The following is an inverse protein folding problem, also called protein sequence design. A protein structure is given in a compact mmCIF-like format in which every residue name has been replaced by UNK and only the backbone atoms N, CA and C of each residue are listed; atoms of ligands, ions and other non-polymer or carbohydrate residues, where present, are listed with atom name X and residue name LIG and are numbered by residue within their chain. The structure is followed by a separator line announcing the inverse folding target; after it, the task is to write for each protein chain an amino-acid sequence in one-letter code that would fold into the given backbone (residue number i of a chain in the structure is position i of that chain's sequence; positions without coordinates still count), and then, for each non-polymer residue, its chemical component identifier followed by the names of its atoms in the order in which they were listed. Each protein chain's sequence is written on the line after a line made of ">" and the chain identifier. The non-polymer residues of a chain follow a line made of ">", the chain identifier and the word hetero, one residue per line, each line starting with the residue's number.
data_IF_165149821390
#
_entry.id   IF_165149821390
#
_cell.length_a   1.000
_cell.length_b   1.000
_cell.length_c   1.000
_cell.angle_alpha   90.00
_cell.angle_beta   90.00
_cell.angle_gamma   90.00
#
_symmetry.space_group_name_H-M   'P 1'
#
loop_
_entity.id
_entity.type
_entity.pdbx_description
1 polymer ?
2 polymer ?
3 polymer ?
4 water ?
#
# COMPACT_ATOMS: atom_id res chain seq x y z
N UNK A 1 7.57 -17.94 15.13
CA UNK A 1 7.05 -18.03 13.76
C UNK A 1 8.08 -17.42 12.86
N UNK A 2 7.94 -17.71 11.56
CA UNK A 2 8.79 -17.21 10.49
C UNK A 2 8.64 -15.72 10.40
N UNK A 3 9.75 -15.02 10.59
CA UNK A 3 9.83 -13.57 10.42
C UNK A 3 10.99 -13.17 9.53
N UNK A 4 10.72 -12.27 8.59
CA UNK A 4 11.74 -11.53 7.87
C UNK A 4 11.34 -10.05 7.93
N UNK A 5 12.21 -9.23 8.51
CA UNK A 5 11.92 -7.84 8.84
C UNK A 5 12.90 -6.95 8.13
N UNK A 6 12.44 -6.23 7.10
CA UNK A 6 13.33 -5.29 6.33
C UNK A 6 13.47 -3.90 7.04
N UNK A 7 14.64 -3.27 6.92
CA UNK A 7 14.82 -1.92 7.41
C UNK A 7 15.82 -1.19 6.52
N UNK A 8 15.89 0.13 6.67
CA UNK A 8 16.88 0.88 5.92
C UNK A 8 16.31 1.72 4.79
N UNK A 9 15.03 1.60 4.52
CA UNK A 9 14.48 2.42 3.46
C UNK A 9 14.43 3.89 3.86
N UNK A 10 14.49 4.80 2.88
CA UNK A 10 14.31 6.20 3.19
C UNK A 10 14.34 7.01 1.91
N UNK A 11 14.47 8.33 2.02
CA UNK A 11 14.59 9.21 0.84
C UNK A 11 16.07 9.34 0.50
N UNK A 12 16.42 9.27 -0.78
CA UNK A 12 17.83 9.47 -1.18
C UNK A 12 17.76 10.34 -2.42
N UNK A 13 18.77 11.16 -2.64
CA UNK A 13 18.81 11.90 -3.91
C UNK A 13 19.35 11.02 -5.05
N UNK A 14 18.97 11.30 -6.31
CA UNK A 14 19.52 10.55 -7.44
C UNK A 14 21.04 10.55 -7.44
N UNK A 15 21.69 9.45 -7.84
CA UNK A 15 23.13 9.34 -7.75
C UNK A 15 23.55 8.88 -6.36
N UNK A 16 22.64 8.90 -5.38
CA UNK A 16 22.98 8.58 -4.01
C UNK A 16 23.10 7.09 -3.74
N UNK A 17 23.30 6.71 -2.50
CA UNK A 17 23.21 5.28 -2.24
C UNK A 17 22.60 4.95 -0.91
N UNK A 18 22.25 3.68 -0.70
CA UNK A 18 21.48 3.27 0.46
C UNK A 18 21.73 1.79 0.73
N UNK A 19 21.67 1.39 1.98
CA UNK A 19 21.86 0.00 2.27
C UNK A 19 20.70 -0.60 3.07
N UNK A 20 20.05 -1.63 2.52
CA UNK A 20 18.91 -2.26 3.19
C UNK A 20 19.36 -3.55 3.97
N UNK A 21 18.76 -3.83 5.12
CA UNK A 21 18.97 -5.10 5.85
C UNK A 21 17.69 -5.87 6.01
N UNK A 22 17.80 -7.17 6.24
CA UNK A 22 16.63 -7.95 6.46
C UNK A 22 17.02 -8.91 7.59
N UNK A 23 16.43 -8.76 8.75
CA UNK A 23 16.65 -9.69 9.89
C UNK A 23 15.69 -10.89 9.85
N UNK A 24 16.22 -12.10 9.85
CA UNK A 24 15.33 -13.27 9.70
C UNK A 24 15.23 -13.95 11.06
N UNK A 25 14.09 -14.55 11.36
CA UNK A 25 14.02 -15.33 12.60
C UNK A 25 12.94 -16.42 12.46
N UNK A 26 13.01 -17.44 13.28
CA UNK A 26 11.95 -18.44 13.28
C UNK A 26 12.12 -19.57 12.29
N UNK A 27 13.27 -19.62 11.60
CA UNK A 27 13.57 -20.71 10.67
C UNK A 27 15.07 -20.74 10.54
N UNK A 28 15.61 -21.77 9.91
CA UNK A 28 17.05 -21.96 9.94
C UNK A 28 17.62 -21.18 8.73
N UNK A 29 18.00 -19.92 8.94
CA UNK A 29 18.25 -18.97 7.80
C UNK A 29 19.33 -19.47 6.81
N UNK A 30 20.44 -20.03 7.37
CA UNK A 30 21.55 -20.56 6.57
C UNK A 30 21.23 -21.84 5.74
N UNK A 31 20.05 -22.42 5.90
CA UNK A 31 19.52 -23.42 4.93
C UNK A 31 18.81 -22.85 3.68
N UNK A 32 18.62 -21.51 3.62
CA UNK A 32 17.75 -20.97 2.57
C UNK A 32 18.40 -19.98 1.69
N UNK A 33 18.08 -20.09 0.41
CA UNK A 33 18.40 -19.06 -0.57
C UNK A 33 17.39 -17.91 -0.41
N UNK A 34 17.84 -16.67 -0.64
CA UNK A 34 17.06 -15.45 -0.39
C UNK A 34 17.06 -14.51 -1.61
N UNK A 35 16.01 -13.71 -1.84
CA UNK A 35 16.01 -12.67 -2.91
C UNK A 35 15.44 -11.35 -2.36
N UNK A 36 15.65 -10.29 -3.11
CA UNK A 36 14.99 -9.02 -2.88
C UNK A 36 14.14 -8.87 -4.11
N UNK A 37 12.90 -8.49 -3.87
CA UNK A 37 11.94 -8.19 -4.95
C UNK A 37 11.45 -6.79 -4.65
N UNK A 38 11.28 -5.94 -5.67
CA UNK A 38 10.68 -4.61 -5.45
C UNK A 38 9.33 -4.46 -6.08
N UNK A 39 8.55 -3.52 -5.54
CA UNK A 39 7.23 -3.26 -6.13
C UNK A 39 7.03 -1.77 -6.41
N UNK A 40 6.76 -1.42 -7.68
CA UNK A 40 6.67 0.00 -8.05
C UNK A 40 5.46 0.65 -7.40
N UNK A 41 5.39 2.00 -7.40
CA UNK A 41 4.14 2.63 -6.91
C UNK A 41 2.87 2.22 -7.72
N UNK A 42 3.02 1.83 -8.98
CA UNK A 42 1.94 1.27 -9.79
C UNK A 42 1.70 -0.25 -9.61
N UNK A 43 2.41 -0.88 -8.65
CA UNK A 43 2.11 -2.24 -8.17
C UNK A 43 2.73 -3.38 -8.93
N UNK A 44 3.63 -3.08 -9.86
CA UNK A 44 4.28 -4.12 -10.64
C UNK A 44 5.46 -4.68 -9.80
N UNK A 45 5.51 -5.99 -9.62
CA UNK A 45 6.64 -6.64 -8.93
C UNK A 45 7.86 -6.90 -9.88
N UNK A 46 9.06 -6.67 -9.39
CA UNK A 46 10.26 -6.96 -10.16
C UNK A 46 11.37 -7.59 -9.27
N UNK A 47 11.85 -8.80 -9.60
CA UNK A 47 12.94 -9.46 -8.89
C UNK A 47 14.29 -8.72 -9.08
N UNK A 48 14.98 -8.36 -7.99
CA UNK A 48 16.18 -7.54 -8.22
C UNK A 48 17.51 -8.18 -7.74
N UNK A 49 17.48 -9.27 -6.94
CA UNK A 49 18.76 -9.89 -6.49
C UNK A 49 18.47 -11.19 -5.80
N UNK A 50 19.38 -12.15 -6.00
CA UNK A 50 19.34 -13.48 -5.42
C UNK A 50 20.66 -13.80 -4.82
N UNK A 51 20.60 -14.42 -3.63
CA UNK A 51 21.81 -15.02 -3.01
C UNK A 51 21.55 -16.42 -2.41
N UNK A 52 22.44 -17.38 -2.71
CA UNK A 52 22.25 -18.73 -2.22
C UNK A 52 22.58 -18.86 -0.71
N UNK A 53 22.17 -19.98 -0.12
CA UNK A 53 22.22 -20.21 1.34
C UNK A 53 23.63 -20.03 1.91
N UNK A 54 24.63 -20.49 1.17
CA UNK A 54 26.03 -20.32 1.61
C UNK A 54 26.76 -19.17 0.90
N UNK A 55 26.06 -18.41 0.05
CA UNK A 55 26.65 -17.22 -0.57
C UNK A 55 27.48 -17.44 -1.82
N UNK A 56 27.57 -18.68 -2.31
CA UNK A 56 28.31 -18.96 -3.54
C UNK A 56 27.71 -18.45 -4.86
N UNK A 57 26.40 -18.22 -4.89
CA UNK A 57 25.71 -17.77 -6.13
C UNK A 57 25.01 -16.46 -5.83
N UNK A 58 25.28 -15.44 -6.64
CA UNK A 58 24.52 -14.20 -6.56
C UNK A 58 24.17 -13.81 -8.00
N UNK A 59 22.98 -13.23 -8.23
CA UNK A 59 22.56 -12.91 -9.61
C UNK A 59 21.78 -11.63 -9.49
N UNK A 60 21.68 -10.84 -10.57
CA UNK A 60 20.90 -9.58 -10.64
C UNK A 60 20.34 -9.41 -12.04
N UNK A 61 19.17 -8.77 -12.20
CA UNK A 61 18.69 -8.55 -13.59
C UNK A 61 19.45 -7.35 -14.18
N UNK A 62 19.41 -7.18 -15.50
CA UNK A 62 20.15 -6.08 -16.17
C UNK A 62 19.87 -4.69 -15.63
N UNK A 63 18.65 -4.44 -15.15
CA UNK A 63 18.21 -3.11 -14.65
C UNK A 63 18.96 -2.61 -13.42
N UNK A 64 19.51 -3.55 -12.63
CA UNK A 64 20.34 -3.14 -11.49
C UNK A 64 21.81 -3.69 -11.58
N UNK A 65 22.11 -4.57 -12.53
CA UNK A 65 23.49 -5.08 -12.55
C UNK A 65 24.54 -3.95 -12.54
N UNK A 66 25.53 -4.08 -11.64
CA UNK A 66 26.60 -3.08 -11.47
C UNK A 66 26.32 -1.96 -10.46
N UNK A 67 25.06 -1.84 -10.00
CA UNK A 67 24.66 -0.84 -9.03
C UNK A 67 24.27 -1.48 -7.72
N UNK A 68 23.70 -2.70 -7.76
CA UNK A 68 23.19 -3.27 -6.50
C UNK A 68 24.09 -4.48 -6.12
N UNK A 69 24.35 -4.66 -4.83
CA UNK A 69 25.11 -5.84 -4.35
C UNK A 69 24.34 -6.51 -3.22
N UNK A 70 23.97 -7.77 -3.44
CA UNK A 70 23.28 -8.51 -2.39
C UNK A 70 24.35 -9.26 -1.53
N UNK A 71 24.15 -9.37 -0.21
CA UNK A 71 25.09 -10.19 0.61
C UNK A 71 24.33 -10.69 1.86
N UNK A 72 24.98 -11.51 2.69
CA UNK A 72 24.30 -12.10 3.82
C UNK A 72 25.33 -12.35 4.90
N UNK A 73 24.88 -12.29 6.14
CA UNK A 73 25.71 -12.74 7.22
C UNK A 73 24.95 -13.81 8.03
N UNK A 74 25.29 -15.08 7.82
CA UNK A 74 24.62 -16.20 8.44
C UNK A 74 24.84 -16.23 9.95
N UNK A 75 25.98 -15.68 10.38
CA UNK A 75 26.28 -15.59 11.82
C UNK A 75 25.25 -14.71 12.53
N UNK A 76 24.67 -13.76 11.79
CA UNK A 76 23.69 -12.84 12.37
C UNK A 76 22.33 -13.04 11.75
N UNK A 77 22.15 -14.13 10.98
CA UNK A 77 20.86 -14.33 10.32
C UNK A 77 20.34 -13.06 9.60
N UNK A 78 21.20 -12.38 8.84
CA UNK A 78 20.82 -11.09 8.19
C UNK A 78 21.22 -11.10 6.71
N UNK A 79 20.31 -10.62 5.84
CA UNK A 79 20.51 -10.41 4.42
C UNK A 79 20.64 -8.86 4.20
N UNK A 80 21.50 -8.43 3.27
CA UNK A 80 21.67 -7.00 2.91
C UNK A 80 21.47 -6.78 1.38
N UNK A 81 21.17 -5.54 1.01
CA UNK A 81 21.17 -5.06 -0.36
C UNK A 81 21.84 -3.68 -0.36
N UNK A 82 23.06 -3.61 -0.87
CA UNK A 82 23.69 -2.34 -1.03
C UNK A 82 23.27 -1.75 -2.40
N UNK A 83 22.71 -0.55 -2.41
CA UNK A 83 22.29 0.12 -3.67
C UNK A 83 23.10 1.36 -3.90
N UNK A 84 23.61 1.57 -5.09
CA UNK A 84 24.33 2.79 -5.30
C UNK A 84 23.99 3.27 -6.70
N UNK A 85 24.47 4.46 -7.03
CA UNK A 85 24.06 5.18 -8.25
C UNK A 85 22.58 5.14 -8.44
N UNK A 86 21.83 5.49 -7.40
CA UNK A 86 20.36 5.36 -7.40
C UNK A 86 19.71 6.26 -8.43
N UNK A 87 18.63 5.76 -9.03
CA UNK A 87 17.87 6.54 -9.99
C UNK A 87 16.42 6.74 -9.49
N UNK A 88 15.75 7.83 -9.92
CA UNK A 88 14.36 8.07 -9.53
C UNK A 88 13.46 6.84 -9.67
N UNK A 89 13.63 6.09 -10.77
CA UNK A 89 12.85 4.86 -11.07
C UNK A 89 13.18 3.66 -10.21
N UNK A 90 14.12 3.82 -9.28
CA UNK A 90 14.39 2.80 -8.27
C UNK A 90 13.41 2.98 -7.07
N UNK A 91 12.67 4.11 -7.03
CA UNK A 91 11.59 4.34 -6.06
C UNK A 91 10.64 3.14 -6.12
N UNK A 92 10.40 2.49 -4.97
CA UNK A 92 9.71 1.23 -4.88
C UNK A 92 9.65 0.76 -3.40
N UNK A 93 8.74 -0.17 -3.12
CA UNK A 93 8.74 -0.87 -1.83
C UNK A 93 9.69 -2.08 -2.03
N UNK A 94 10.62 -2.27 -1.09
CA UNK A 94 11.57 -3.39 -1.22
C UNK A 94 11.27 -4.49 -0.21
N UNK A 95 11.07 -5.71 -0.73
CA UNK A 95 10.78 -6.90 0.04
C UNK A 95 11.93 -7.87 0.02
N UNK A 96 12.22 -8.39 1.17
CA UNK A 96 13.11 -9.53 1.34
C UNK A 96 12.21 -10.81 1.18
N UNK A 97 12.63 -11.81 0.41
CA UNK A 97 11.77 -12.99 0.24
C UNK A 97 12.61 -14.26 0.34
N UNK A 98 12.04 -15.27 0.95
CA UNK A 98 12.71 -16.55 1.15
C UNK A 98 12.27 -17.48 0.03
N UNK A 99 13.22 -18.15 -0.61
CA UNK A 99 12.85 -19.20 -1.55
C UNK A 99 12.51 -20.48 -0.78
N UNK A 100 11.57 -21.22 -1.36
CA UNK A 100 11.09 -22.45 -0.84
C UNK A 100 12.30 -23.40 -0.59
N UNK A 101 12.29 -24.12 0.53
CA UNK A 101 13.41 -24.98 0.84
C UNK A 101 13.75 -25.90 -0.36
N UNK A 102 15.04 -25.96 -0.69
CA UNK A 102 15.46 -26.60 -1.92
C UNK A 102 15.07 -28.07 -1.97
N UNK A 103 15.14 -28.76 -0.82
CA UNK A 103 14.53 -30.09 -0.70
C UNK A 103 13.06 -30.24 -1.05
N UNK A 104 12.25 -29.18 -0.88
CA UNK A 104 10.86 -29.15 -1.34
C UNK A 104 10.70 -28.86 -2.85
N UNK A 105 11.43 -27.89 -3.36
CA UNK A 105 11.41 -27.65 -4.79
C UNK A 105 12.78 -27.12 -5.23
N UNK A 106 13.29 -27.61 -6.34
CA UNK A 106 14.53 -27.05 -6.86
C UNK A 106 14.21 -25.87 -7.85
N UNK A 107 12.95 -25.41 -7.89
CA UNK A 107 12.58 -24.33 -8.81
C UNK A 107 12.70 -22.96 -8.15
N UNK A 108 11.65 -22.12 -8.16
CA UNK A 108 11.87 -20.71 -7.87
C UNK A 108 10.98 -20.08 -6.79
N UNK A 109 9.91 -20.75 -6.37
CA UNK A 109 8.88 -20.15 -5.50
C UNK A 109 9.41 -19.41 -4.25
N UNK A 110 8.91 -18.21 -4.04
CA UNK A 110 9.19 -17.40 -2.88
C UNK A 110 8.09 -17.59 -1.83
N UNK A 111 8.41 -18.41 -0.83
CA UNK A 111 7.33 -18.87 0.09
C UNK A 111 7.00 -17.97 1.29
N UNK A 112 7.90 -17.06 1.61
CA UNK A 112 7.65 -16.04 2.64
C UNK A 112 8.26 -14.71 2.23
N UNK A 113 7.52 -13.63 2.49
CA UNK A 113 7.94 -12.27 2.14
C UNK A 113 7.81 -11.39 3.35
N UNK A 114 8.73 -10.45 3.58
CA UNK A 114 8.56 -9.47 4.65
C UNK A 114 7.51 -8.41 4.32
N UNK A 115 7.25 -7.54 5.31
CA UNK A 115 6.35 -6.42 5.12
C UNK A 115 6.89 -5.35 4.15
N UNK A 116 8.19 -5.35 3.90
CA UNK A 116 8.75 -4.38 2.96
C UNK A 116 9.34 -3.16 3.63
N UNK A 117 10.37 -2.59 3.01
CA UNK A 117 10.82 -1.25 3.40
C UNK A 117 10.79 -0.28 2.19
N UNK A 118 10.28 0.93 2.40
CA UNK A 118 9.96 1.87 1.31
C UNK A 118 11.19 2.71 0.89
N UNK A 119 11.54 2.75 -0.40
CA UNK A 119 12.64 3.58 -0.88
C UNK A 119 12.16 4.64 -1.87
N UNK A 120 12.53 5.89 -1.63
CA UNK A 120 12.14 7.01 -2.53
C UNK A 120 13.42 7.67 -3.00
N UNK A 121 13.66 7.67 -4.32
CA UNK A 121 14.83 8.37 -4.87
C UNK A 121 14.26 9.57 -5.60
N UNK A 122 14.55 10.78 -5.13
CA UNK A 122 13.89 11.96 -5.67
C UNK A 122 14.72 13.16 -5.35
N UNK A 123 14.68 14.14 -6.24
CA UNK A 123 15.27 15.45 -5.96
C UNK A 123 14.21 16.45 -5.48
N UNK A 124 12.97 16.01 -5.26
CA UNK A 124 11.95 16.93 -4.73
C UNK A 124 12.45 17.39 -3.36
N UNK A 125 12.08 18.62 -3.00
CA UNK A 125 12.54 19.27 -1.77
C UNK A 125 11.82 18.85 -0.49
N UNK A 126 12.60 18.59 0.55
CA UNK A 126 12.11 18.20 1.87
C UNK A 126 11.47 19.39 2.52
N UNK A 127 10.29 19.15 3.09
CA UNK A 127 9.44 20.25 3.57
C UNK A 127 8.69 19.76 4.82
N UNK A 128 8.85 20.45 5.95
CA UNK A 128 8.12 20.12 7.16
C UNK A 128 6.63 20.52 6.97
N UNK A 129 5.71 19.77 7.60
CA UNK A 129 4.31 20.19 7.45
C UNK A 129 3.96 21.44 8.25
N UNK A 130 2.99 22.21 7.76
CA UNK A 130 2.16 23.07 8.60
C UNK A 130 1.01 22.27 9.25
N UNK A 131 0.85 22.36 10.57
CA UNK A 131 -0.15 21.57 11.27
C UNK A 131 -1.21 22.47 11.90
N UNK A 132 -2.46 22.32 11.45
CA UNK A 132 -3.56 23.12 11.93
C UNK A 132 -4.53 22.25 12.74
N UNK A 133 -5.04 22.81 13.85
CA UNK A 133 -6.07 22.10 14.62
C UNK A 133 -7.45 22.24 13.94
N UNK A 134 -8.20 21.16 13.86
CA UNK A 134 -9.56 21.22 13.29
C UNK A 134 -10.63 21.01 14.37
N UNK A 135 -11.30 22.09 14.79
CA UNK A 135 -12.43 22.01 15.69
C UNK A 135 -13.67 22.07 14.79
N UNK A 136 -14.82 21.46 15.19
CA UNK A 136 -16.04 21.47 14.32
C UNK A 136 -16.66 22.89 14.12
N UNK A 137 -17.41 23.17 13.04
CA UNK A 137 -18.22 24.40 13.03
C UNK A 137 -19.18 24.24 14.19
N UNK A 138 -19.61 25.34 14.78
CA UNK A 138 -20.52 25.28 15.92
C UNK A 138 -21.69 24.32 15.67
N UNK A 139 -22.17 24.26 14.41
CA UNK A 139 -23.32 23.42 14.07
C UNK A 139 -23.04 21.95 14.37
N UNK A 140 -21.78 21.55 14.41
CA UNK A 140 -21.40 20.13 14.50
C UNK A 140 -20.91 19.80 15.91
N UNK A 141 -21.33 20.58 16.90
CA UNK A 141 -20.91 20.32 18.29
C UNK A 141 -22.10 19.91 19.15
N UNK A 142 -23.20 19.61 18.50
CA UNK A 142 -24.45 19.32 19.20
C UNK A 142 -24.79 17.82 19.27
N UNK A 143 -23.88 16.92 18.90
CA UNK A 143 -24.14 15.49 18.87
C UNK A 143 -23.78 14.79 20.19
N UNK A 144 -24.05 13.49 20.27
CA UNK A 144 -23.57 12.75 21.46
C UNK A 144 -22.09 12.42 21.41
N UNK A 145 -21.57 12.43 20.20
CA UNK A 145 -20.15 12.41 19.98
C UNK A 145 -19.72 13.69 19.27
N UNK A 146 -18.42 13.93 19.32
CA UNK A 146 -17.82 15.05 18.67
C UNK A 146 -16.55 14.53 18.02
N UNK A 147 -16.28 15.00 16.81
CA UNK A 147 -15.12 14.57 16.06
C UNK A 147 -14.22 15.78 15.89
N UNK A 148 -12.97 15.65 16.35
CA UNK A 148 -11.98 16.68 16.20
C UNK A 148 -11.01 16.16 15.17
N UNK A 149 -10.20 17.06 14.65
CA UNK A 149 -9.16 16.67 13.72
C UNK A 149 -7.91 17.51 13.71
N UNK A 150 -7.04 17.13 12.79
CA UNK A 150 -5.69 17.64 12.68
C UNK A 150 -5.35 17.70 11.17
N UNK A 151 -4.98 18.86 10.63
CA UNK A 151 -4.68 18.96 9.18
C UNK A 151 -3.14 19.03 9.05
N UNK A 152 -2.53 18.04 8.33
CA UNK A 152 -1.07 18.01 8.14
C UNK A 152 -0.77 18.41 6.70
N UNK A 153 -0.42 19.68 6.52
CA UNK A 153 -0.46 20.33 5.21
C UNK A 153 0.97 20.58 4.62
N UNK A 154 1.19 20.18 3.36
CA UNK A 154 2.38 20.54 2.57
C UNK A 154 3.74 19.97 2.97
N UNK A 155 3.85 18.64 3.08
CA UNK A 155 5.12 18.09 3.49
C UNK A 155 5.72 17.15 2.43
N UNK A 156 7.02 16.86 2.54
CA UNK A 156 7.65 15.86 1.66
C UNK A 156 9.00 15.50 2.36
N UNK A 157 9.39 14.22 2.35
CA UNK A 157 8.62 13.09 1.82
C UNK A 157 7.61 12.52 2.86
N UNK A 158 6.80 11.55 2.46
CA UNK A 158 6.15 10.60 3.39
C UNK A 158 7.26 9.85 4.16
N UNK A 159 7.00 9.42 5.40
CA UNK A 159 5.76 9.56 6.16
C UNK A 159 5.82 10.61 7.23
N UNK A 160 4.67 10.81 7.82
CA UNK A 160 4.60 11.53 9.07
C UNK A 160 4.09 10.45 10.03
N UNK A 161 4.30 10.64 11.32
CA UNK A 161 3.60 9.80 12.29
C UNK A 161 2.70 10.67 13.13
N UNK A 162 1.47 10.22 13.37
CA UNK A 162 0.48 11.07 14.02
C UNK A 162 -0.17 10.26 15.13
N UNK A 163 -0.27 10.79 16.34
CA UNK A 163 -1.02 10.16 17.44
C UNK A 163 -1.86 11.22 18.07
N UNK A 164 -2.70 10.79 18.99
CA UNK A 164 -3.56 11.68 19.74
C UNK A 164 -3.26 11.42 21.20
N UNK A 165 -3.15 12.48 21.99
CA UNK A 165 -2.74 12.38 23.41
C UNK A 165 -1.55 11.43 23.62
N UNK A 166 -0.55 11.61 22.75
CA UNK A 166 0.67 10.80 22.77
C UNK A 166 0.38 9.28 22.74
N UNK A 167 -0.69 8.85 22.09
CA UNK A 167 -0.88 7.43 21.86
C UNK A 167 -1.86 6.84 22.83
N UNK A 168 -2.18 7.61 23.86
CA UNK A 168 -3.12 7.15 24.90
C UNK A 168 -4.58 7.26 24.38
N UNK A 169 -4.78 8.04 23.35
CA UNK A 169 -6.11 8.07 22.78
C UNK A 169 -6.03 7.37 21.46
N UNK A 170 -6.61 6.17 21.40
CA UNK A 170 -6.40 5.32 20.23
C UNK A 170 -7.70 4.86 19.59
N UNK A 171 -8.71 4.67 20.40
CA UNK A 171 -10.00 4.28 19.88
C UNK A 171 -10.71 5.51 19.24
N UNK A 172 -11.44 5.24 18.16
CA UNK A 172 -12.08 6.27 17.37
C UNK A 172 -11.14 7.20 16.58
N UNK A 173 -9.90 6.78 16.36
CA UNK A 173 -8.94 7.60 15.62
C UNK A 173 -8.94 7.08 14.21
N UNK A 174 -8.96 7.98 13.22
CA UNK A 174 -8.83 7.56 11.82
C UNK A 174 -7.94 8.49 11.09
N UNK A 175 -6.86 7.97 10.52
CA UNK A 175 -5.94 8.82 9.81
C UNK A 175 -6.07 8.59 8.28
N UNK A 176 -6.38 9.63 7.52
CA UNK A 176 -6.88 9.43 6.14
C UNK A 176 -5.80 9.51 5.10
N UNK A 177 -6.04 8.92 3.90
CA UNK A 177 -4.95 8.86 2.92
C UNK A 177 -4.56 10.27 2.47
N UNK A 178 -3.27 10.50 2.30
CA UNK A 178 -2.74 11.81 1.88
C UNK A 178 -3.04 12.11 0.41
N UNK A 179 -3.21 13.36 0.05
CA UNK A 179 -3.24 13.70 -1.34
C UNK A 179 -1.85 14.28 -1.69
N UNK A 180 -1.52 14.31 -2.99
CA UNK A 180 -0.22 14.78 -3.46
C UNK A 180 -0.50 15.82 -4.48
N UNK A 181 0.08 16.98 -4.29
CA UNK A 181 -0.18 18.08 -5.19
C UNK A 181 1.13 18.85 -5.31
N UNK A 182 1.67 18.96 -6.51
CA UNK A 182 2.91 19.72 -6.68
C UNK A 182 4.13 19.27 -5.81
N UNK A 183 4.42 17.97 -5.73
CA UNK A 183 5.53 17.50 -4.86
C UNK A 183 5.33 17.61 -3.31
N UNK A 184 4.11 17.89 -2.85
CA UNK A 184 3.82 18.03 -1.42
C UNK A 184 2.58 17.25 -1.09
N UNK A 185 2.67 16.51 -0.01
CA UNK A 185 1.58 15.75 0.51
C UNK A 185 0.74 16.53 1.51
N UNK A 186 -0.54 16.17 1.59
CA UNK A 186 -1.40 16.73 2.62
C UNK A 186 -2.29 15.64 3.22
N UNK A 187 -2.44 15.58 4.55
CA UNK A 187 -3.33 14.57 5.08
C UNK A 187 -4.06 15.09 6.31
N UNK A 188 -5.07 14.34 6.78
CA UNK A 188 -5.75 14.75 7.96
C UNK A 188 -6.07 13.50 8.77
N UNK A 189 -6.06 13.64 10.09
CA UNK A 189 -6.49 12.61 10.99
C UNK A 189 -7.66 13.17 11.80
N UNK A 190 -8.53 12.29 12.31
CA UNK A 190 -9.66 12.67 13.15
C UNK A 190 -9.79 11.75 14.37
N UNK A 191 -10.30 12.27 15.49
CA UNK A 191 -10.63 11.41 16.61
C UNK A 191 -12.06 11.70 17.04
N UNK A 192 -12.83 10.64 17.24
CA UNK A 192 -14.19 10.81 17.70
C UNK A 192 -14.30 10.47 19.19
N UNK A 193 -14.81 11.41 19.99
CA UNK A 193 -14.98 11.20 21.42
C UNK A 193 -16.40 11.59 21.90
N UNK A 194 -16.84 11.11 23.07
CA UNK A 194 -18.21 11.39 23.48
C UNK A 194 -18.15 12.83 23.81
N UNK A 195 -19.26 13.53 23.64
CA UNK A 195 -19.23 14.97 23.69
C UNK A 195 -19.03 15.48 25.12
N UNK A 196 -19.25 14.65 26.13
CA UNK A 196 -18.91 15.06 27.51
C UNK A 196 -17.36 15.21 27.72
N UNK A 197 -16.57 14.33 27.13
CA UNK A 197 -15.13 14.47 27.31
C UNK A 197 -14.42 15.66 26.67
N UNK A 198 -14.93 16.23 25.57
CA UNK A 198 -14.30 17.44 25.01
C UNK A 198 -15.34 18.51 24.85
N UNK A 199 -15.01 19.75 25.21
CA UNK A 199 -13.64 20.12 25.57
C UNK A 199 -13.32 20.11 27.05
N UNK A 200 -14.00 19.36 27.92
CA UNK A 200 -13.66 19.40 29.36
C UNK A 200 -12.28 18.76 29.62
N UNK A 201 -11.94 17.80 28.80
CA UNK A 201 -10.62 17.22 28.82
C UNK A 201 -9.81 17.62 27.59
N UNK A 202 -8.50 17.54 27.72
CA UNK A 202 -7.63 18.00 26.66
C UNK A 202 -7.41 16.94 25.57
N UNK A 203 -7.39 17.39 24.32
CA UNK A 203 -7.21 16.52 23.14
C UNK A 203 -6.13 17.21 22.27
N UNK A 204 -4.99 16.56 22.02
CA UNK A 204 -3.87 17.12 21.28
C UNK A 204 -3.44 16.13 20.24
N UNK A 205 -3.14 16.59 19.01
CA UNK A 205 -2.56 15.65 18.05
C UNK A 205 -1.07 15.87 18.08
N UNK A 206 -0.32 14.79 17.86
CA UNK A 206 1.17 14.81 17.86
C UNK A 206 1.62 14.39 16.48
N UNK A 207 2.25 15.30 15.75
CA UNK A 207 2.67 15.07 14.36
C UNK A 207 4.19 15.14 14.24
N UNK A 208 4.84 14.00 13.95
CA UNK A 208 6.28 13.99 13.73
C UNK A 208 6.56 13.81 12.25
N UNK A 209 7.58 14.50 11.77
CA UNK A 209 8.06 14.29 10.42
C UNK A 209 9.58 14.07 10.45
N UNK A 210 10.01 12.80 10.48
CA UNK A 210 11.38 12.37 10.69
C UNK A 210 12.32 13.05 9.73
N UNK A 211 11.94 13.11 8.44
CA UNK A 211 12.83 13.62 7.42
C UNK A 211 13.26 15.10 7.66
N UNK A 212 12.47 15.89 8.36
CA UNK A 212 12.81 17.26 8.74
C UNK A 212 13.16 17.35 10.22
N UNK A 213 13.13 16.19 10.90
CA UNK A 213 13.43 16.16 12.32
C UNK A 213 12.55 17.13 13.11
N UNK A 214 11.29 17.23 12.71
CA UNK A 214 10.34 18.07 13.40
C UNK A 214 9.27 17.28 14.13
N UNK A 215 8.68 17.91 15.12
CA UNK A 215 7.51 17.37 15.80
C UNK A 215 6.69 18.50 16.35
N UNK A 216 5.38 18.43 16.11
CA UNK A 216 4.41 19.46 16.48
C UNK A 216 3.26 18.82 17.24
N UNK A 217 2.91 19.40 18.40
CA UNK A 217 1.72 18.96 19.20
C UNK A 217 0.73 20.09 19.19
N UNK A 218 -0.50 19.86 18.72
CA UNK A 218 -1.51 20.90 18.57
C UNK A 218 -2.71 20.53 19.41
N UNK A 219 -2.96 21.34 20.44
CA UNK A 219 -4.16 21.19 21.26
C UNK A 219 -5.39 21.68 20.50
N UNK A 220 -6.47 20.89 20.51
CA UNK A 220 -7.71 21.27 19.86
C UNK A 220 -8.56 22.05 20.86
N UNK A 221 -8.82 23.32 20.51
CA UNK A 221 -9.53 24.27 21.32
C UNK A 221 -10.84 24.56 20.63
N UNK A 222 -11.89 24.83 21.39
CA UNK A 222 -13.19 25.20 20.77
C UNK A 222 -13.10 26.46 19.86
N UNK B 1 11.32 -14.04 -25.66
CA UNK B 1 11.64 -14.23 -24.22
C UNK B 1 10.60 -14.93 -23.28
N UNK B 2 10.94 -15.06 -21.99
CA UNK B 2 10.05 -15.68 -20.98
C UNK B 2 8.99 -14.68 -20.55
N UNK B 3 7.72 -14.99 -20.78
CA UNK B 3 6.65 -14.03 -20.58
C UNK B 3 5.49 -14.70 -19.88
N UNK B 4 4.87 -14.00 -18.93
CA UNK B 4 3.63 -14.38 -18.25
C UNK B 4 2.53 -13.33 -18.59
N UNK B 5 1.41 -13.81 -19.11
CA UNK B 5 0.30 -12.97 -19.50
C UNK B 5 -0.91 -13.33 -18.68
N UNK B 6 -1.50 -12.30 -18.06
CA UNK B 6 -2.72 -12.45 -17.27
C UNK B 6 -3.59 -11.17 -17.44
N UNK B 7 -4.91 -11.37 -17.52
CA UNK B 7 -5.88 -10.24 -17.50
C UNK B 7 -5.63 -9.31 -16.33
N UNK B 8 -5.96 -8.05 -16.51
CA UNK B 8 -5.68 -7.12 -15.42
C UNK B 8 -6.77 -7.14 -14.37
N UNK B 9 -7.95 -7.66 -14.69
CA UNK B 9 -9.05 -7.67 -13.70
C UNK B 9 -10.08 -8.80 -13.98
N UNK B 10 -10.81 -9.24 -12.94
CA UNK B 10 -11.85 -10.27 -13.04
C UNK B 10 -12.80 -9.97 -11.89
N UNK B 11 -14.07 -10.31 -12.03
CA UNK B 11 -15.03 -10.20 -10.88
C UNK B 11 -15.82 -11.47 -10.86
N UNK B 12 -16.27 -11.85 -9.68
CA UNK B 12 -17.03 -13.11 -9.46
C UNK B 12 -17.99 -12.83 -8.35
N UNK B 13 -19.15 -13.47 -8.42
CA UNK B 13 -20.13 -13.37 -7.33
C UNK B 13 -19.67 -14.14 -6.09
N UNK B 14 -19.92 -13.55 -4.93
CA UNK B 14 -19.69 -14.17 -3.66
C UNK B 14 -20.25 -15.58 -3.72
N UNK B 15 -19.46 -16.58 -3.38
CA UNK B 15 -20.00 -17.94 -3.32
C UNK B 15 -19.75 -18.71 -4.60
N UNK B 16 -19.41 -18.00 -5.67
CA UNK B 16 -19.23 -18.64 -6.96
C UNK B 16 -17.89 -19.35 -7.05
N UNK B 17 -17.73 -20.13 -8.09
CA UNK B 17 -16.45 -20.75 -8.33
C UNK B 17 -15.74 -19.88 -9.36
N UNK B 18 -14.56 -19.43 -8.99
CA UNK B 18 -13.77 -18.58 -9.87
C UNK B 18 -12.53 -19.35 -10.43
N UNK B 19 -12.08 -18.94 -11.63
CA UNK B 19 -10.88 -19.49 -12.28
C UNK B 19 -10.06 -18.39 -12.94
N UNK B 20 -8.76 -18.30 -12.61
CA UNK B 20 -7.87 -17.32 -13.22
C UNK B 20 -6.87 -17.99 -14.13
N UNK B 21 -6.52 -17.27 -15.19
CA UNK B 21 -5.63 -17.81 -16.19
C UNK B 21 -4.35 -17.05 -16.22
N UNK B 22 -3.24 -17.78 -16.21
CA UNK B 22 -1.94 -17.22 -16.46
C UNK B 22 -1.45 -18.00 -17.68
N UNK B 23 -0.91 -17.33 -18.69
CA UNK B 23 -0.36 -18.03 -19.89
C UNK B 23 1.16 -17.80 -20.14
N UNK B 24 1.90 -18.90 -20.29
CA UNK B 24 3.33 -18.92 -20.57
C UNK B 24 3.58 -18.60 -22.04
N UNK B 25 4.69 -17.89 -22.34
CA UNK B 25 5.24 -17.85 -23.67
C UNK B 25 5.36 -19.26 -24.23
N UNK B 26 5.11 -19.39 -25.54
CA UNK B 26 5.06 -20.67 -26.25
C UNK B 26 6.27 -21.58 -26.04
N UNK B 27 7.49 -21.04 -26.17
CA UNK B 27 8.70 -21.84 -25.99
C UNK B 27 9.00 -22.29 -24.50
N UNK B 28 8.16 -21.84 -23.56
CA UNK B 28 8.28 -22.14 -22.12
C UNK B 28 7.01 -22.78 -21.62
N UNK B 29 6.25 -23.34 -22.55
CA UNK B 29 4.93 -23.83 -22.21
C UNK B 29 4.94 -24.99 -21.21
N UNK B 30 6.09 -25.64 -21.01
CA UNK B 30 6.18 -26.70 -20.00
C UNK B 30 6.65 -26.25 -18.59
N UNK B 31 6.84 -24.95 -18.35
CA UNK B 31 7.39 -24.48 -17.05
C UNK B 31 6.52 -24.69 -15.77
N UNK B 32 7.19 -24.89 -14.65
CA UNK B 32 6.57 -24.85 -13.33
C UNK B 32 6.50 -23.41 -12.90
N UNK B 33 5.31 -22.97 -12.55
CA UNK B 33 5.08 -21.58 -12.09
C UNK B 33 4.60 -21.46 -10.65
N UNK B 34 4.49 -20.22 -10.12
CA UNK B 34 3.85 -20.07 -8.80
C UNK B 34 2.75 -19.04 -8.89
N UNK B 35 1.77 -19.16 -8.01
CA UNK B 35 0.80 -18.10 -7.79
C UNK B 35 1.01 -17.44 -6.41
N UNK B 36 0.92 -16.10 -6.39
CA UNK B 36 0.93 -15.25 -5.23
C UNK B 36 -0.39 -14.44 -5.10
N UNK B 37 -0.79 -14.11 -3.86
CA UNK B 37 -1.98 -13.31 -3.59
C UNK B 37 -1.51 -12.09 -2.85
N UNK B 38 -1.92 -10.90 -3.30
CA UNK B 38 -1.61 -9.71 -2.53
C UNK B 38 -2.87 -8.96 -2.12
N UNK B 39 -3.11 -8.93 -0.82
CA UNK B 39 -4.38 -8.33 -0.37
C UNK B 39 -4.03 -6.89 -0.05
N UNK B 40 -5.06 -6.03 0.10
CA UNK B 40 -4.66 -4.62 0.29
C UNK B 40 -3.87 -4.41 1.60
N UNK B 41 -2.90 -3.50 1.53
CA UNK B 41 -1.99 -3.17 2.61
C UNK B 41 -1.07 -4.33 3.08
N UNK B 42 -0.94 -5.41 2.30
CA UNK B 42 -0.06 -6.49 2.69
C UNK B 42 1.01 -6.86 1.67
N UNK B 43 2.10 -7.54 2.12
CA UNK B 43 2.97 -8.09 1.06
C UNK B 43 2.29 -9.24 0.31
N UNK B 44 2.82 -9.60 -0.86
CA UNK B 44 2.44 -10.85 -1.53
C UNK B 44 2.56 -12.08 -0.57
N UNK B 45 1.68 -13.02 -0.79
CA UNK B 45 1.60 -14.28 -0.01
C UNK B 45 1.66 -15.37 -1.05
N UNK B 46 2.53 -16.33 -0.81
CA UNK B 46 2.63 -17.57 -1.62
C UNK B 46 1.41 -18.46 -1.54
N UNK B 47 0.79 -18.71 -2.69
CA UNK B 47 -0.41 -19.53 -2.79
C UNK B 47 -0.07 -20.97 -3.14
N UNK B 48 0.60 -21.18 -4.26
CA UNK B 48 0.99 -22.54 -4.63
C UNK B 48 2.03 -22.52 -5.71
N UNK B 49 2.75 -23.62 -5.84
CA UNK B 49 3.58 -23.93 -6.99
C UNK B 49 2.81 -24.89 -7.88
N UNK B 50 2.81 -24.63 -9.18
CA UNK B 50 1.96 -25.36 -10.12
C UNK B 50 2.73 -25.88 -11.35
N UNK B 51 2.63 -27.19 -11.62
CA UNK B 51 3.38 -27.86 -12.71
C UNK B 51 2.58 -28.05 -14.03
N UNK B 52 3.29 -28.29 -15.14
CA UNK B 52 2.66 -28.48 -16.46
C UNK B 52 1.61 -29.59 -16.50
N UNK B 53 1.64 -30.52 -15.53
CA UNK B 53 0.63 -31.58 -15.49
C UNK B 53 -0.55 -31.25 -14.57
N UNK B 54 -0.56 -30.05 -13.98
CA UNK B 54 -1.66 -29.67 -13.12
C UNK B 54 -1.44 -30.01 -11.65
N UNK B 55 -0.46 -30.84 -11.34
CA UNK B 55 -0.19 -31.09 -9.92
C UNK B 55 0.44 -29.86 -9.26
N UNK B 56 0.18 -29.71 -7.97
CA UNK B 56 0.51 -28.46 -7.30
C UNK B 56 0.70 -28.64 -5.82
N UNK B 57 1.36 -27.69 -5.20
CA UNK B 57 1.57 -27.77 -3.80
C UNK B 57 1.33 -26.40 -3.20
N UNK B 58 0.38 -26.32 -2.28
CA UNK B 58 -0.06 -25.04 -1.79
C UNK B 58 0.70 -24.59 -0.55
N UNK B 59 0.78 -23.28 -0.37
CA UNK B 59 1.58 -22.69 0.66
C UNK B 59 0.90 -22.81 2.04
N UNK B 60 1.58 -22.36 3.09
CA UNK B 60 1.04 -22.53 4.46
C UNK B 60 -0.19 -21.66 4.65
N UNK B 61 -1.24 -22.22 5.26
CA UNK B 61 -2.42 -21.44 5.61
C UNK B 61 -3.30 -21.01 4.44
N UNK B 62 -3.18 -21.71 3.31
CA UNK B 62 -4.04 -21.48 2.14
C UNK B 62 -5.25 -22.42 2.29
N UNK B 63 -6.47 -21.88 2.31
CA UNK B 63 -7.71 -22.69 2.40
C UNK B 63 -7.76 -23.81 1.36
N UNK B 64 -8.53 -24.86 1.63
CA UNK B 64 -8.75 -25.97 0.70
C UNK B 64 -9.53 -25.53 -0.55
N UNK B 65 -10.15 -24.36 -0.47
CA UNK B 65 -10.85 -23.75 -1.62
C UNK B 65 -9.96 -23.40 -2.82
N UNK B 66 -8.66 -23.24 -2.61
CA UNK B 66 -7.72 -22.94 -3.70
C UNK B 66 -7.14 -24.19 -4.31
N UNK B 67 -7.19 -24.26 -5.65
CA UNK B 67 -6.53 -25.35 -6.33
C UNK B 67 -6.01 -24.92 -7.72
N UNK B 68 -5.19 -25.78 -8.34
CA UNK B 68 -4.49 -25.42 -9.56
C UNK B 68 -4.68 -26.47 -10.63
N UNK B 69 -4.62 -26.05 -11.90
CA UNK B 69 -4.52 -27.01 -12.99
C UNK B 69 -3.89 -26.32 -14.15
N UNK B 70 -3.70 -27.06 -15.24
CA UNK B 70 -2.90 -26.65 -16.37
C UNK B 70 -3.47 -27.15 -17.70
N UNK B 71 -3.13 -26.47 -18.79
CA UNK B 71 -3.54 -26.94 -20.10
C UNK B 71 -2.66 -26.27 -21.14
N UNK B 72 -1.74 -27.03 -21.72
CA UNK B 72 -0.65 -26.47 -22.51
C UNK B 72 0.10 -25.38 -21.77
N UNK B 73 0.09 -24.18 -22.36
CA UNK B 73 0.85 -23.06 -21.83
C UNK B 73 0.07 -22.28 -20.77
N UNK B 74 -1.19 -22.70 -20.55
CA UNK B 74 -2.07 -22.08 -19.56
C UNK B 74 -1.89 -22.72 -18.19
N UNK B 75 -1.93 -21.86 -17.17
CA UNK B 75 -1.88 -22.28 -15.78
C UNK B 75 -3.09 -21.65 -15.11
N UNK B 76 -3.87 -22.44 -14.38
CA UNK B 76 -5.08 -21.91 -13.73
C UNK B 76 -5.04 -21.96 -12.24
N UNK B 77 -5.57 -20.91 -11.64
CA UNK B 77 -5.84 -20.89 -10.22
C UNK B 77 -7.35 -20.90 -10.12
N UNK B 78 -7.89 -21.95 -9.48
CA UNK B 78 -9.32 -22.05 -9.18
C UNK B 78 -9.65 -21.83 -7.68
N UNK B 79 -10.72 -21.07 -7.43
CA UNK B 79 -11.20 -20.78 -6.07
C UNK B 79 -12.67 -21.14 -5.99
N UNK B 80 -12.95 -22.21 -5.25
CA UNK B 80 -14.32 -22.61 -5.05
C UNK B 80 -14.90 -21.68 -3.97
N UNK B 81 -16.20 -21.43 -4.07
CA UNK B 81 -16.93 -20.72 -3.01
C UNK B 81 -16.29 -19.39 -2.66
N UNK B 82 -16.15 -18.51 -3.66
CA UNK B 82 -15.28 -17.39 -3.46
C UNK B 82 -15.85 -16.55 -2.28
N UNK B 83 -14.95 -16.18 -1.38
CA UNK B 83 -15.22 -15.42 -0.16
C UNK B 83 -14.82 -13.94 -0.27
N UNK B 84 -15.35 -13.11 0.62
CA UNK B 84 -14.93 -11.71 0.49
C UNK B 84 -13.42 -11.54 0.71
N UNK B 85 -12.79 -12.40 1.52
CA UNK B 85 -11.33 -12.26 1.75
C UNK B 85 -10.39 -12.73 0.57
N UNK B 86 -10.98 -13.30 -0.46
CA UNK B 86 -10.33 -13.67 -1.70
C UNK B 86 -10.19 -12.46 -2.62
N UNK B 87 -10.80 -11.32 -2.24
CA UNK B 87 -10.59 -10.05 -2.98
C UNK B 87 -9.12 -9.64 -2.82
N UNK B 88 -8.41 -9.54 -3.93
CA UNK B 88 -6.97 -9.41 -3.93
C UNK B 88 -6.46 -9.28 -5.37
N UNK B 89 -5.20 -8.92 -5.47
CA UNK B 89 -4.48 -9.12 -6.72
C UNK B 89 -3.78 -10.46 -6.76
N UNK B 90 -4.02 -11.24 -7.82
CA UNK B 90 -3.31 -12.52 -8.03
C UNK B 90 -2.22 -12.35 -9.07
N UNK B 91 -0.99 -12.75 -8.74
CA UNK B 91 0.16 -12.59 -9.63
C UNK B 91 0.85 -13.93 -9.78
N UNK B 92 1.11 -14.30 -11.03
CA UNK B 92 1.91 -15.49 -11.28
C UNK B 92 3.34 -15.11 -11.46
N UNK B 93 4.25 -16.08 -11.24
CA UNK B 93 5.67 -15.82 -11.20
C UNK B 93 6.35 -17.04 -11.80
N UNK B 94 7.51 -16.89 -12.43
CA UNK B 94 8.17 -18.01 -13.05
C UNK B 94 9.66 -17.79 -13.14
N UNK B 95 10.44 -18.82 -12.84
CA UNK B 95 11.88 -18.63 -12.87
C UNK B 95 12.64 -19.46 -13.94
N UNK B 96 13.92 -19.18 -14.16
CA UNK B 96 14.68 -20.06 -15.01
C UNK B 96 16.09 -19.70 -14.74
N UNK B 97 17.01 -20.54 -15.21
CA UNK B 97 18.42 -20.14 -15.20
C UNK B 97 18.96 -20.39 -16.60
N UNK B 98 19.25 -19.34 -17.35
CA UNK B 98 19.55 -19.49 -18.79
C UNK B 98 20.97 -19.06 -19.03
N UNK B 99 21.80 -19.97 -19.52
CA UNK B 99 23.22 -19.65 -19.64
C UNK B 99 23.82 -19.15 -18.30
N UNK B 100 23.47 -19.85 -17.21
CA UNK B 100 23.96 -19.49 -15.88
C UNK B 100 23.60 -18.08 -15.40
N UNK B 101 22.57 -17.50 -16.01
CA UNK B 101 21.96 -16.27 -15.50
C UNK B 101 20.56 -16.61 -14.98
N UNK B 102 20.35 -16.38 -13.70
CA UNK B 102 19.06 -16.54 -13.05
C UNK B 102 18.08 -15.43 -13.60
N UNK B 103 16.85 -15.80 -13.93
CA UNK B 103 15.85 -14.81 -14.28
C UNK B 103 14.57 -15.10 -13.56
N UNK B 104 13.81 -14.05 -13.21
CA UNK B 104 12.55 -14.30 -12.55
C UNK B 104 11.54 -13.30 -13.09
N UNK B 105 10.43 -13.80 -13.62
CA UNK B 105 9.43 -12.98 -14.30
C UNK B 105 8.09 -13.06 -13.55
N UNK B 106 7.50 -11.90 -13.29
CA UNK B 106 6.11 -11.76 -12.81
C UNK B 106 5.12 -11.34 -13.90
N UNK B 107 3.92 -11.94 -13.83
CA UNK B 107 2.75 -11.50 -14.57
C UNK B 107 2.38 -10.07 -14.14
N UNK B 108 1.49 -9.44 -14.89
CA UNK B 108 1.06 -8.09 -14.54
C UNK B 108 0.06 -8.03 -13.38
N UNK B 109 -0.46 -9.20 -12.99
CA UNK B 109 -1.41 -9.32 -11.89
C UNK B 109 -2.86 -9.19 -12.35
N UNK B 110 -3.74 -9.95 -11.73
CA UNK B 110 -5.16 -9.89 -12.01
C UNK B 110 -5.79 -9.42 -10.70
N UNK B 111 -6.35 -8.21 -10.80
CA UNK B 111 -7.14 -7.62 -9.72
C UNK B 111 -8.51 -8.24 -9.65
N UNK B 112 -8.78 -8.96 -8.56
CA UNK B 112 -10.05 -9.70 -8.42
C UNK B 112 -11.09 -9.08 -7.43
N UNK B 113 -12.31 -8.86 -7.93
CA UNK B 113 -13.45 -8.30 -7.19
C UNK B 113 -14.49 -9.38 -6.92
N UNK B 114 -15.00 -9.38 -5.68
CA UNK B 114 -16.05 -10.28 -5.24
C UNK B 114 -17.35 -9.45 -5.17
N UNK B 115 -18.24 -9.60 -6.15
CA UNK B 115 -19.53 -8.93 -6.23
C UNK B 115 -20.54 -9.54 -5.30
N UNK B 116 -21.63 -8.84 -5.10
CA UNK B 116 -22.73 -9.41 -4.33
C UNK B 116 -22.54 -9.28 -2.83
N UNK B 117 -21.61 -8.43 -2.42
CA UNK B 117 -21.45 -8.22 -1.00
C UNK B 117 -22.39 -7.13 -0.51
N UNK B 118 -22.74 -7.14 0.78
CA UNK B 118 -23.64 -6.06 1.20
C UNK B 118 -22.89 -4.70 1.19
N UNK B 119 -23.59 -3.62 0.84
CA UNK B 119 -23.00 -2.29 0.74
C UNK B 119 -22.74 -1.64 2.09
N UNK B 120 -21.78 -0.72 2.11
CA UNK B 120 -21.71 0.18 3.22
C UNK B 120 -21.59 1.62 2.70
N UNK B 121 -22.49 2.50 3.11
CA UNK B 121 -22.58 3.86 2.57
C UNK B 121 -21.62 4.83 3.29
N UNK B 122 -20.96 5.74 2.54
CA UNK B 122 -20.01 6.64 3.22
C UNK B 122 -20.64 7.52 4.28
N UNK B 123 -19.88 7.69 5.36
CA UNK B 123 -20.08 8.68 6.41
C UNK B 123 -19.11 9.83 6.09
N UNK B 124 -19.62 11.09 6.15
CA UNK B 124 -18.83 12.32 5.96
C UNK B 124 -18.59 13.13 7.26
N UNK B 125 -17.31 13.51 7.46
CA UNK B 125 -16.88 14.48 8.46
C UNK B 125 -16.27 15.66 7.72
N UNK B 126 -16.82 16.86 7.96
CA UNK B 126 -16.35 18.04 7.25
C UNK B 126 -15.83 19.04 8.26
N UNK B 127 -14.65 19.62 7.99
CA UNK B 127 -14.06 20.64 8.87
C UNK B 127 -13.92 21.96 8.11
N UNK B 128 -14.16 23.09 8.80
CA UNK B 128 -13.92 24.46 8.31
C UNK B 128 -12.43 24.75 8.38
N UNK B 129 -11.96 25.78 7.68
CA UNK B 129 -10.61 26.34 7.85
C UNK B 129 -10.32 26.73 9.33
N UNK B 130 -9.12 26.47 9.88
CA UNK B 130 -8.81 27.03 11.23
C UNK B 130 -8.57 28.54 11.15
N UNK B 131 -8.76 29.26 12.26
CA UNK B 131 -8.54 30.68 12.26
C UNK B 131 -7.05 30.94 12.04
N UNK B 132 -6.22 29.99 12.43
CA UNK B 132 -4.78 30.10 12.26
C UNK B 132 -4.38 30.14 10.77
N UNK B 133 -5.00 29.28 9.97
CA UNK B 133 -4.80 29.26 8.53
C UNK B 133 -5.46 30.49 7.86
N UNK B 134 -6.68 30.86 8.30
CA UNK B 134 -7.37 32.03 7.78
C UNK B 134 -6.54 33.31 7.90
N UNK B 135 -5.73 33.43 8.97
CA UNK B 135 -4.86 34.58 9.22
C UNK B 135 -3.82 34.69 8.12
N UNK B 136 -3.40 33.55 7.56
CA UNK B 136 -2.49 33.53 6.40
C UNK B 136 -3.22 33.78 5.07
N UNK B 137 -4.48 34.22 5.15
CA UNK B 137 -5.34 34.46 3.99
C UNK B 137 -5.70 33.25 3.15
N UNK B 138 -5.61 32.04 3.77
CA UNK B 138 -5.91 30.75 3.13
C UNK B 138 -7.01 29.97 3.85
N UNK B 139 -7.72 29.16 3.09
CA UNK B 139 -8.73 28.29 3.65
C UNK B 139 -8.74 26.94 2.91
N UNK B 140 -8.51 25.88 3.66
CA UNK B 140 -8.64 24.52 3.19
C UNK B 140 -9.83 23.95 3.92
N UNK B 141 -10.88 23.60 3.18
CA UNK B 141 -12.00 22.85 3.74
C UNK B 141 -11.63 21.35 3.64
N UNK B 142 -11.94 20.56 4.68
CA UNK B 142 -11.56 19.14 4.71
C UNK B 142 -12.81 18.24 4.73
N UNK B 143 -12.90 17.22 3.85
CA UNK B 143 -13.97 16.21 3.89
C UNK B 143 -13.37 14.80 4.08
N UNK B 144 -13.69 14.16 5.19
CA UNK B 144 -13.15 12.88 5.54
C UNK B 144 -14.26 11.83 5.33
N UNK B 145 -13.97 10.85 4.47
CA UNK B 145 -14.98 9.98 3.90
C UNK B 145 -14.68 8.56 4.39
N UNK B 146 -15.53 8.00 5.23
CA UNK B 146 -15.19 6.67 5.72
C UNK B 146 -16.35 5.66 5.75
N UNK B 147 -16.02 4.43 6.13
CA UNK B 147 -17.02 3.34 6.31
C UNK B 147 -17.76 2.99 5.05
N UNK B 148 -17.14 3.05 3.88
CA UNK B 148 -17.84 2.67 2.67
C UNK B 148 -17.20 1.42 2.07
N UNK B 149 -17.99 0.73 1.26
CA UNK B 149 -17.64 -0.49 0.58
C UNK B 149 -18.75 -0.65 -0.45
N UNK B 150 -18.40 -0.96 -1.71
CA UNK B 150 -17.06 -1.10 -2.33
C UNK B 150 -16.30 0.23 -2.39
N UNK B 151 -15.08 0.21 -2.94
CA UNK B 151 -14.17 1.34 -2.75
C UNK B 151 -14.33 2.49 -3.74
N UNK B 152 -15.08 2.32 -4.82
CA UNK B 152 -15.26 3.42 -5.78
C UNK B 152 -16.24 4.53 -5.36
N UNK B 153 -15.75 5.78 -5.24
CA UNK B 153 -16.54 6.94 -4.85
C UNK B 153 -16.14 8.04 -5.80
N UNK B 154 -17.05 8.96 -6.02
CA UNK B 154 -16.70 10.15 -6.75
C UNK B 154 -17.06 11.32 -5.85
N UNK B 155 -16.12 12.26 -5.70
CA UNK B 155 -16.26 13.38 -4.79
C UNK B 155 -16.30 14.72 -5.53
N UNK B 156 -17.29 15.55 -5.22
CA UNK B 156 -17.44 16.85 -5.83
C UNK B 156 -17.76 17.84 -4.76
N UNK B 157 -17.40 19.09 -4.98
CA UNK B 157 -17.71 20.15 -4.02
C UNK B 157 -18.64 21.19 -4.61
N UNK B 158 -19.42 21.84 -3.75
CA UNK B 158 -20.25 22.97 -4.16
C UNK B 158 -20.03 24.14 -3.25
N UNK B 159 -20.25 25.33 -3.81
CA UNK B 159 -20.32 26.57 -3.05
C UNK B 159 -21.68 27.22 -3.31
N UNK B 160 -22.38 27.59 -2.26
CA UNK B 160 -23.78 27.99 -2.41
C UNK B 160 -24.63 27.09 -3.36
N UNK B 161 -24.31 25.80 -3.48
CA UNK B 161 -25.09 24.90 -4.31
C UNK B 161 -24.60 24.73 -5.74
N UNK B 162 -23.55 25.46 -6.07
CA UNK B 162 -23.03 25.45 -7.43
C UNK B 162 -21.72 24.70 -7.35
N UNK B 163 -21.43 23.87 -8.37
CA UNK B 163 -20.21 23.06 -8.41
C UNK B 163 -18.96 23.92 -8.40
N UNK B 164 -17.88 23.40 -7.80
CA UNK B 164 -16.56 24.02 -7.76
C UNK B 164 -15.60 23.11 -8.52
N UNK B 165 -14.79 23.65 -9.41
CA UNK B 165 -13.85 22.84 -10.21
C UNK B 165 -12.43 22.93 -9.66
N UNK B 166 -12.06 24.15 -9.34
CA UNK B 166 -10.69 24.49 -9.05
C UNK B 166 -10.37 24.36 -7.56
N UNK B 167 -9.11 24.09 -7.25
CA UNK B 167 -8.66 23.86 -5.89
C UNK B 167 -9.11 22.58 -5.19
N UNK B 168 -9.68 21.60 -5.92
CA UNK B 168 -10.03 20.29 -5.31
C UNK B 168 -8.93 19.21 -5.49
N UNK B 169 -8.57 18.53 -4.40
CA UNK B 169 -7.63 17.39 -4.39
C UNK B 169 -8.30 16.26 -3.60
N UNK B 170 -8.42 15.09 -4.20
CA UNK B 170 -9.22 14.02 -3.65
C UNK B 170 -8.29 12.82 -3.69
N UNK B 171 -8.23 12.04 -2.63
CA UNK B 171 -7.26 10.95 -2.59
C UNK B 171 -7.87 9.73 -3.25
N UNK B 172 -7.03 8.74 -3.53
CA UNK B 172 -7.48 7.36 -3.73
C UNK B 172 -8.01 6.79 -2.42
N UNK B 173 -8.95 5.84 -2.53
CA UNK B 173 -9.52 5.14 -1.38
C UNK B 173 -8.51 4.13 -0.83
N UNK B 174 -8.50 3.92 0.48
CA UNK B 174 -7.55 3.01 1.07
C UNK B 174 -8.29 2.06 1.99
N UNK B 175 -7.92 0.77 2.03
CA UNK B 175 -8.63 -0.20 2.88
C UNK B 175 -8.42 0.21 4.33
N UNK B 176 -9.47 0.06 5.13
CA UNK B 176 -9.43 0.27 6.57
C UNK B 176 -10.36 -0.74 7.27
N UNK B 177 -9.73 -1.75 7.89
CA UNK B 177 -10.50 -2.86 8.44
C UNK B 177 -11.24 -3.47 7.28
N UNK B 178 -12.53 -3.69 7.43
CA UNK B 178 -13.24 -4.33 6.32
C UNK B 178 -13.93 -3.33 5.37
N UNK B 179 -13.63 -2.04 5.52
CA UNK B 179 -14.13 -1.03 4.58
C UNK B 179 -13.05 -0.17 3.93
N UNK B 180 -13.44 1.00 3.42
CA UNK B 180 -12.49 1.91 2.79
C UNK B 180 -12.60 3.32 3.34
N UNK B 181 -11.60 4.14 3.05
CA UNK B 181 -11.66 5.53 3.45
C UNK B 181 -10.95 6.38 2.41
N UNK B 182 -11.29 7.67 2.37
CA UNK B 182 -10.72 8.59 1.43
C UNK B 182 -10.83 9.99 1.99
N UNK B 183 -10.18 10.96 1.36
CA UNK B 183 -10.23 12.33 1.86
C UNK B 183 -10.27 13.28 0.66
N UNK B 184 -10.89 14.43 0.86
CA UNK B 184 -10.92 15.43 -0.19
C UNK B 184 -10.68 16.83 0.44
N UNK B 185 -9.93 17.67 -0.27
CA UNK B 185 -9.61 19.00 0.25
C UNK B 185 -10.03 20.07 -0.74
N UNK B 186 -10.68 21.13 -0.27
CA UNK B 186 -10.99 22.24 -1.15
C UNK B 186 -10.17 23.43 -0.73
N UNK B 187 -9.29 23.93 -1.58
CA UNK B 187 -8.45 25.09 -1.25
C UNK B 187 -9.09 26.39 -1.79
N UNK B 188 -9.24 27.37 -0.89
CA UNK B 188 -9.85 28.70 -1.11
C UNK B 188 -8.99 29.79 -0.50
N UNK B 189 -9.30 31.05 -0.84
CA UNK B 189 -8.83 32.22 -0.10
C UNK B 189 -9.74 32.38 1.12
N UNK B 190 -9.28 33.13 2.10
CA UNK B 190 -10.10 33.50 3.25
C UNK B 190 -11.30 34.28 2.82
N UNK B 191 -11.12 35.15 1.82
CA UNK B 191 -12.27 35.93 1.32
C UNK B 191 -13.32 35.01 0.69
N UNK B 192 -12.86 34.02 -0.05
CA UNK B 192 -13.87 33.08 -0.57
C UNK B 192 -14.65 32.36 0.55
N UNK B 193 -13.97 31.92 1.62
CA UNK B 193 -14.62 31.16 2.68
C UNK B 193 -15.67 32.06 3.35
N UNK B 194 -15.25 33.27 3.63
CA UNK B 194 -16.12 34.23 4.31
C UNK B 194 -17.31 34.72 3.48
N UNK B 195 -17.17 34.72 2.17
CA UNK B 195 -18.19 35.30 1.29
C UNK B 195 -19.34 34.37 0.82
N UNK B 196 -19.25 33.05 1.04
CA UNK B 196 -20.34 32.16 0.66
C UNK B 196 -21.21 31.75 1.84
N UNK B 197 -22.45 31.40 1.54
CA UNK B 197 -23.39 30.92 2.56
C UNK B 197 -23.16 29.48 2.98
N UNK B 198 -22.69 28.65 2.05
CA UNK B 198 -22.38 27.28 2.42
C UNK B 198 -21.44 26.66 1.42
N UNK B 199 -20.77 25.59 1.89
CA UNK B 199 -20.04 24.69 1.02
C UNK B 199 -20.57 23.31 1.31
N UNK B 200 -20.46 22.42 0.33
CA UNK B 200 -20.97 21.05 0.42
C UNK B 200 -19.92 20.11 -0.10
N UNK B 201 -19.61 19.07 0.69
CA UNK B 201 -18.88 17.90 0.21
C UNK B 201 -19.95 16.89 -0.18
N UNK B 202 -19.83 16.39 -1.41
CA UNK B 202 -20.80 15.47 -1.98
C UNK B 202 -20.11 14.24 -2.50
N UNK B 203 -20.57 13.08 -2.09
CA UNK B 203 -19.91 11.83 -2.49
C UNK B 203 -20.96 10.91 -3.12
N UNK B 204 -20.65 10.46 -4.34
CA UNK B 204 -21.41 9.48 -5.07
C UNK B 204 -20.76 8.11 -4.88
N UNK B 205 -21.57 7.11 -4.55
CA UNK B 205 -21.05 5.76 -4.30
C UNK B 205 -22.17 4.77 -4.76
N UNK B 206 -21.93 4.01 -5.83
CA UNK B 206 -22.87 2.93 -6.23
C UNK B 206 -24.33 3.35 -6.41
N UNK B 207 -24.57 4.48 -7.08
CA UNK B 207 -25.96 4.93 -7.21
C UNK B 207 -26.51 5.79 -6.06
N UNK B 208 -25.78 5.88 -4.93
CA UNK B 208 -26.20 6.73 -3.83
C UNK B 208 -25.42 8.04 -3.85
N UNK B 209 -25.96 9.06 -3.19
CA UNK B 209 -25.23 10.31 -3.02
C UNK B 209 -25.31 10.69 -1.54
N UNK B 210 -24.19 11.11 -0.95
CA UNK B 210 -24.20 11.61 0.43
C UNK B 210 -23.57 12.98 0.37
N UNK B 211 -24.31 13.95 0.91
CA UNK B 211 -23.82 15.29 1.13
C UNK B 211 -23.79 15.77 2.58
N UNK B 212 -22.77 16.58 2.87
CA UNK B 212 -22.65 17.25 4.13
C UNK B 212 -22.14 18.67 3.86
N UNK B 213 -22.85 19.65 4.42
CA UNK B 213 -22.54 21.04 4.15
C UNK B 213 -22.06 21.73 5.41
N UNK B 214 -21.38 22.85 5.24
CA UNK B 214 -21.06 23.67 6.41
C UNK B 214 -21.08 25.12 6.01
N UNK B 215 -21.23 25.96 7.03
CA UNK B 215 -21.41 27.37 6.78
C UNK B 215 -20.41 28.18 7.62
N UNK B 216 -19.89 29.26 7.04
CA UNK B 216 -19.05 30.22 7.78
C UNK B 216 -19.81 31.03 8.85
N UNK B 217 -21.14 30.97 8.83
CA UNK B 217 -21.99 31.77 9.71
C UNK B 217 -22.16 31.35 11.18
N UNK B 218 -22.83 32.25 11.92
CA UNK B 218 -23.15 32.20 13.36
C UNK B 218 -22.03 32.92 14.08
N UNK C 1 12.01 -24.92 -25.10
CA UNK C 1 13.03 -24.72 -24.08
C UNK C 1 12.63 -25.50 -22.80
N UNK C 2 13.61 -26.11 -22.16
CA UNK C 2 13.39 -26.75 -20.85
C UNK C 2 13.85 -25.90 -19.66
N UNK C 3 12.95 -25.71 -18.70
CA UNK C 3 13.28 -24.99 -17.46
C UNK C 3 14.42 -25.67 -16.63
N UNK C 4 15.38 -24.88 -16.16
CA UNK C 4 16.48 -25.42 -15.31
C UNK C 4 16.15 -25.15 -13.84
N UNK C 5 16.69 -25.98 -12.94
CA UNK C 5 16.62 -25.70 -11.48
C UNK C 5 17.42 -24.44 -11.14
N UNK C 6 17.11 -23.80 -10.01
CA UNK C 6 17.97 -22.74 -9.46
C UNK C 6 19.22 -23.46 -8.92
N UNK C 7 20.34 -22.74 -8.83
CA UNK C 7 21.59 -23.25 -8.31
C UNK C 7 21.63 -22.82 -6.87
N UNK C 8 22.16 -23.67 -6.01
CA UNK C 8 22.40 -23.33 -4.62
C UNK C 8 23.68 -24.09 -4.26
N UNK C 9 24.37 -23.66 -3.22
CA UNK C 9 25.58 -24.30 -2.71
C UNK C 9 25.27 -25.77 -2.36
N UNK C 10 26.20 -26.67 -2.67
CA UNK C 10 26.07 -28.14 -2.40
C UNK C 10 24.79 -28.81 -2.94
N UNK C 11 24.40 -28.51 -4.20
CA UNK C 11 23.20 -29.09 -4.83
C UNK C 11 23.52 -30.35 -5.70
#
# INVERSE_FOLDING_TARGET
>A
EVQVVESGGGLVKPGGSLKLSCAASGFAFSSYDMSWVRQTPEKRLEWVAYISRGGGYTYYPDTVKGRFTISRDNAKNTLYLQMSSLKSEDTAMYYCSRHIYYGSSHYYAMDYWGQGTSVTVSSAKTTAPSVYPLAPVCGDTTGSSVTLGCLVKGYFPEPVTLTWNSGSLSSGVHTFPAVLQSDLYTLSSSVTVTSSTWPSQSITCNVAHPASSTKVDKKIEP
>B
QLVLTQSSSASFSLGASAKLTCTLSRQHSTYTIEWYQQQPLKPPRYVMELKKDGSHSTGDGIPDRFSGSSSGADRYLSISNIQPEDEAIYICGVGDTIKEQFVYVFGGGTKVTVLGQPKSTPTLTVFPPSSEELKENKATLVCLISNFSPSGVTVAWKANGTPITQGVDTSNPTKEGNKFMASSFLHLTSDQWRSHNSFTCQVTHEGDTVEKSLSPAE
>C
VEQHHRRTDND
#
